data_IF_454312059170
#
_entry.id   IF_454312059170
#
_cell.length_a   1.000
_cell.length_b   1.000
_cell.length_c   1.000
_cell.angle_alpha   90.00
_cell.angle_beta   90.00
_cell.angle_gamma   90.00
#
_symmetry.space_group_name_H-M   'P 1'
#
loop_
_entity.id
_entity.type
_entity.pdbx_description
1 polymer ?
#
# COMPACT_ATOMS: atom_id res chain seq x y z
N UNK A 1 -5.88 24.38 9.39
CA UNK A 1 -4.14 24.40 9.01
C UNK A 1 -4.19 22.56 8.31
N UNK A 2 -3.79 22.25 7.77
CA UNK A 2 -4.02 20.75 6.90
C UNK A 2 -3.31 19.64 7.76
N UNK A 3 -4.16 18.95 8.21
CA UNK A 3 -3.76 17.54 8.62
C UNK A 3 -4.10 16.63 7.39
N UNK A 4 -3.58 16.64 6.69
CA UNK A 4 -3.23 15.09 5.91
C UNK A 4 -2.00 14.70 6.60
N UNK A 5 -2.33 13.72 7.15
CA UNK A 5 -1.42 12.87 8.60
C UNK A 5 -0.46 12.71 7.85
N UNK A 6 0.64 13.28 8.53
CA UNK A 6 2.25 13.27 7.96
C UNK A 6 2.61 11.62 7.33
N UNK A 7 1.97 11.15 7.63
CA UNK A 7 2.00 9.57 7.13
C UNK A 7 2.06 9.37 5.26
N UNK A 8 1.08 9.86 5.11
CA UNK A 8 0.74 10.12 3.42
C UNK A 8 1.75 11.16 2.92
N UNK A 9 2.15 12.25 3.11
CA UNK A 9 2.92 12.92 2.55
C UNK A 9 4.34 11.86 2.46
N UNK A 10 5.07 11.95 3.62
CA UNK A 10 6.51 10.77 3.70
C UNK A 10 5.89 9.64 2.36
N UNK A 11 5.12 8.49 2.67
CA UNK A 11 4.94 7.31 2.25
C UNK A 11 5.27 8.03 0.06
N UNK A 12 4.01 9.00 0.53
CA UNK A 12 4.18 9.47 -1.48
C UNK A 12 5.29 10.09 -1.67
N UNK A 13 6.28 10.96 -1.17
CA UNK A 13 7.68 11.17 -1.61
C UNK A 13 8.29 9.61 -1.61
N UNK A 14 8.22 9.42 -0.49
CA UNK A 14 8.75 7.58 -0.72
C UNK A 14 8.58 7.08 -1.87
N UNK A 15 7.56 7.06 -2.08
CA UNK A 15 7.35 5.80 -3.76
C UNK A 15 7.92 6.82 -4.97
N UNK A 16 7.61 8.29 -5.14
CA UNK A 16 8.09 9.24 -5.69
C UNK A 16 9.55 8.72 -6.09
N UNK A 17 10.29 9.21 -5.00
CA UNK A 17 11.81 8.98 -4.90
C UNK A 17 12.23 7.60 -5.08
N UNK A 18 11.09 6.29 -4.99
CA UNK A 18 11.33 4.73 -5.20
C UNK A 18 11.57 5.15 -7.35
N UNK A 19 10.47 5.34 -7.73
CA UNK A 19 9.88 5.15 -8.53
C UNK A 19 11.19 6.52 -9.92
N UNK A 20 11.62 7.13 -9.08
CA UNK A 20 12.87 7.11 -9.51
C UNK A 20 13.92 6.99 -9.98
N UNK A 21 14.45 5.99 -9.48
CA UNK A 21 15.99 5.51 -8.87
C UNK A 21 15.88 4.15 -9.56
N UNK A 22 16.61 4.43 -10.24
CA UNK A 22 17.17 2.59 -11.02
C UNK A 22 17.81 1.54 -9.93
N UNK A 23 18.55 1.84 -9.12
CA UNK A 23 18.61 0.89 -8.40
C UNK A 23 18.19 -0.13 -7.41
N UNK A 24 18.27 -1.38 -8.08
CA UNK A 24 16.91 -2.67 -7.15
C UNK A 24 17.26 -2.29 -6.02
N UNK A 25 18.58 -2.59 -5.37
CA UNK A 25 18.99 -2.57 -3.90
C UNK A 25 18.02 -1.59 -2.64
N UNK A 26 18.41 0.00 -3.35
CA UNK A 26 17.74 0.83 -2.77
C UNK A 26 15.96 0.83 -2.87
N UNK A 27 15.46 0.77 -4.19
CA UNK A 27 14.31 0.48 -4.40
C UNK A 27 13.73 -0.63 -3.61
N UNK A 28 14.51 -1.59 -3.56
CA UNK A 28 13.57 -2.73 -2.75
C UNK A 28 13.51 -2.44 -1.34
N UNK A 29 14.85 -1.69 -0.82
CA UNK A 29 14.67 -0.81 0.91
C UNK A 29 14.11 0.23 1.26
N UNK A 30 13.02 1.10 0.16
CA UNK A 30 12.65 2.20 -0.06
C UNK A 30 11.02 1.62 0.08
N UNK A 31 10.61 0.21 -0.95
CA UNK A 31 9.50 -0.61 -0.88
C UNK A 31 9.36 -0.85 0.21
N UNK A 32 10.14 -1.71 0.92
CA UNK A 32 9.89 -1.80 2.26
C UNK A 32 9.70 -1.46 3.08
N UNK A 33 10.44 0.09 3.43
CA UNK A 33 9.79 1.01 4.01
C UNK A 33 8.62 1.54 3.68
N UNK A 34 8.22 1.93 2.76
CA UNK A 34 7.02 1.91 2.60
C UNK A 34 5.67 1.36 3.09
N UNK A 35 5.79 -0.38 3.12
CA UNK A 35 4.89 -1.14 3.49
C UNK A 35 5.21 -0.98 5.09
N UNK A 36 6.05 -1.24 5.72
CA UNK A 36 5.82 -0.96 7.04
C UNK A 36 5.37 0.60 7.85
N UNK A 37 5.05 1.68 6.90
CA UNK A 37 4.71 2.59 7.53
C UNK A 37 3.44 2.65 7.37
N UNK A 38 3.07 2.08 6.11
CA UNK A 38 1.38 1.90 5.68
C UNK A 38 0.75 0.53 6.61
N UNK A 39 1.83 -0.33 6.91
CA UNK A 39 0.82 -0.77 7.96
C UNK A 39 0.77 -0.13 9.00
N UNK A 40 1.67 -0.16 9.59
CA UNK A 40 1.67 0.78 11.15
C UNK A 40 0.66 1.99 11.38
N UNK A 41 0.38 3.10 10.65
CA UNK A 41 -0.20 4.24 10.30
C UNK A 41 -1.18 4.82 9.46
N UNK A 42 -1.33 3.33 8.45
CA UNK A 42 -2.55 3.96 7.44
C UNK A 42 -3.69 4.75 8.38
N UNK A 43 -4.16 5.95 7.87
CA UNK A 43 -5.32 6.86 8.49
C UNK A 43 -7.15 5.77 7.79
N UNK A 44 -6.36 5.13 7.05
CA UNK A 44 -7.43 4.11 6.41
C UNK A 44 -6.95 2.94 5.66
N UNK A 45 -8.08 2.28 5.51
CA UNK A 45 -8.17 0.99 4.76
C UNK A 45 -7.95 1.13 3.36
N UNK A 46 -9.03 2.54 3.07
CA UNK A 46 -8.83 2.69 1.60
C UNK A 46 -7.38 3.16 1.21
N UNK A 47 -6.86 4.25 1.91
CA UNK A 47 -5.62 5.06 1.83
C UNK A 47 -4.69 3.48 1.69
N UNK A 48 -4.23 3.12 2.48
CA UNK A 48 -3.43 1.74 2.75
C UNK A 48 -3.37 0.60 1.29
N UNK A 49 -4.73 0.33 0.78
CA UNK A 49 -4.91 -0.07 -0.04
C UNK A 49 -3.86 0.62 -1.56
N UNK A 50 -4.56 1.80 -1.73
CA UNK A 50 -4.11 2.93 -2.82
C UNK A 50 -2.43 2.65 -3.14
N UNK A 51 -1.72 2.91 -1.52
CA UNK A 51 -0.58 2.98 -1.22
C UNK A 51 -0.10 1.37 -1.65
N UNK A 52 -0.50 0.55 -1.10
CA UNK A 52 0.06 -1.11 -1.35
C UNK A 52 0.05 -1.09 -2.67
N UNK A 53 -1.10 -1.31 -3.61
CA UNK A 53 -1.49 -0.73 -5.30
C UNK A 53 0.05 -0.14 -5.88
N UNK A 54 0.23 1.06 -5.48
CA UNK A 54 1.39 1.79 -5.93
C UNK A 54 2.67 1.65 -5.94
N UNK A 55 3.00 0.78 -4.24
CA UNK A 55 4.47 0.02 -4.32
C UNK A 55 4.16 -1.24 -5.36
N UNK A 56 3.15 -1.93 -5.38
CA UNK A 56 3.22 -3.18 -6.54
C UNK A 56 3.60 -2.78 -7.90
N UNK A 57 3.01 -1.45 -8.58
CA UNK A 57 2.86 -1.48 -9.77
C UNK A 57 4.28 -0.96 -10.25
N UNK A 58 5.39 -0.18 -8.75
CA UNK A 58 6.67 -0.17 -9.43
C UNK A 58 7.34 -1.00 -9.00
N UNK A 59 7.45 -1.59 -7.66
CA UNK A 59 8.80 -2.62 -7.21
C UNK A 59 7.80 -4.15 -6.81
N UNK A 60 6.85 -4.43 -7.77
CA UNK A 60 5.65 -5.85 -6.59
C UNK A 60 7.06 -6.63 -7.28
N UNK A 61 7.83 -6.89 -8.11
CA UNK A 61 9.38 -7.73 -8.73
C UNK A 61 9.98 -8.01 -7.11
N UNK A 62 10.07 -6.70 -6.45
CA UNK A 62 11.19 -6.41 -5.88
C UNK A 62 10.41 -6.37 -3.96
N UNK A 63 9.39 -6.60 -4.10
CA UNK A 63 8.39 -6.38 -2.18
C UNK A 63 8.39 -8.28 -2.21
N UNK A 64 8.97 -8.52 -0.97
CA UNK A 64 8.86 -9.68 0.13
C UNK A 64 7.29 -10.23 -0.22
N UNK A 65 7.44 -11.60 -0.98
CA UNK A 65 6.28 -12.33 -1.48
C UNK A 65 5.35 -12.18 0.06
N UNK A 66 5.89 -12.50 1.23
CA UNK A 66 5.29 -12.54 2.36
C UNK A 66 4.19 -11.19 2.72
N UNK A 67 4.95 -10.19 2.48
CA UNK A 67 3.96 -9.05 2.31
C UNK A 67 2.82 -8.69 1.51
N UNK A 68 3.60 -9.39 -0.16
CA UNK A 68 2.20 -9.21 -1.01
C UNK A 68 0.88 -10.19 -0.47
N UNK A 69 1.43 -11.54 0.43
CA UNK A 69 0.45 -12.46 0.37
C UNK A 69 -0.04 -11.76 1.60
N UNK A 70 0.31 -11.44 2.92
CA UNK A 70 -0.42 -10.71 3.91
C UNK A 70 -1.18 -9.36 3.49
N UNK A 71 -1.06 -8.90 2.12
CA UNK A 71 -2.39 -7.85 1.63
C UNK A 71 -3.31 -8.84 0.61
N UNK A 72 -2.89 -9.71 0.00
CA UNK A 72 -3.94 -10.67 -0.38
C UNK A 72 -4.83 -11.57 0.91
N UNK A 73 -3.97 -11.75 1.85
CA UNK A 73 -4.77 -11.90 2.88
C UNK A 73 -5.86 -10.97 3.53
N UNK A 74 -5.45 -10.01 3.65
CA UNK A 74 -6.09 -8.90 4.57
C UNK A 74 -7.39 -8.69 3.61
N UNK A 75 -6.92 -8.44 2.19
CA UNK A 75 -8.49 -8.38 1.20
C UNK A 75 -9.23 -8.86 1.08
N UNK A 76 -9.10 -10.27 1.13
CA UNK A 76 -9.65 -12.01 1.14
C UNK A 76 -10.43 -11.43 2.92
N UNK A 77 -9.97 -11.88 3.87
CA UNK A 77 -10.72 -11.84 5.15
C UNK A 77 -11.49 -10.37 5.76
N UNK A 78 -10.94 -9.40 5.12
CA UNK A 78 -11.67 -8.26 5.38
C UNK A 78 -10.76 -7.57 6.41
N UNK A 79 -10.58 -6.26 7.18
CA UNK A 79 -10.19 -5.79 8.43
C UNK A 79 -10.78 -6.19 9.71
N UNK A 80 -12.06 -7.10 9.64
CA UNK A 80 -12.39 -7.43 10.71
C UNK A 80 -13.33 -6.63 11.19
N UNK A 81 -14.02 -5.42 10.38
CA UNK A 81 -15.42 -4.63 10.91
C UNK A 81 -16.38 -5.14 10.73
N UNK A 82 -17.54 -5.16 11.54
CA UNK A 82 -18.56 -6.26 11.49
C UNK A 82 -19.56 -5.53 10.59
N UNK A 83 -19.30 -4.86 9.47
CA UNK A 83 -19.24 -4.42 8.09
C UNK A 83 -19.12 -5.39 7.18
N UNK A 84 -20.04 -5.95 6.89
CA UNK A 84 -20.12 -6.35 5.15
C UNK A 84 -19.56 -5.93 4.06
N UNK A 85 -20.09 -4.50 4.06
CA UNK A 85 -20.45 -3.40 2.71
C UNK A 85 -18.92 -2.85 2.96
N UNK A 86 -18.17 -2.58 4.26
CA UNK A 86 -16.94 -1.85 4.11
C UNK A 86 -16.17 -2.69 3.55
N UNK A 87 -16.04 -4.52 3.72
CA UNK A 87 -14.97 -5.16 2.99
C UNK A 87 -15.55 -5.37 1.34
N UNK A 88 -16.99 -5.20 1.31
CA UNK A 88 -17.00 -5.35 -0.11
C UNK A 88 -16.78 -4.30 -1.02
N UNK A 89 -16.75 -3.09 -0.32
CA UNK A 89 -15.98 -2.11 -1.01
C UNK A 89 -14.45 -1.69 -0.88
N UNK A 90 -13.70 -2.74 -0.09
CA UNK A 90 -12.74 -2.59 0.06
C UNK A 90 -11.51 -3.63 -0.64
N UNK A 91 -12.55 -4.65 -1.28
CA UNK A 91 -12.34 -5.29 -2.48
C UNK A 91 -12.56 -4.94 -3.50
N UNK A 92 -13.47 -4.28 -3.92
CA UNK A 92 -13.69 -3.58 -5.15
C UNK A 92 -12.60 -2.33 -5.52
N UNK A 93 -11.99 -1.37 -4.41
CA UNK A 93 -10.99 -0.60 -4.21
C UNK A 93 -9.69 -0.82 -4.60
N UNK A 94 -9.35 -2.10 -4.08
CA UNK A 94 -8.65 -3.16 -4.56
C UNK A 94 -7.67 -3.48 -5.64
N UNK A 95 -9.04 -3.83 -6.52
CA UNK A 95 -9.29 -4.43 -8.22
C UNK A 95 -9.56 -2.96 -8.81
N UNK A 96 -9.76 -2.09 -8.43
CA UNK A 96 -10.24 -1.19 -9.47
C UNK A 96 -8.76 -0.59 -9.96
N UNK A 97 -7.52 -0.48 -9.00
CA UNK A 97 -6.25 -0.04 -9.55
C UNK A 97 -5.60 -0.41 -9.82
N UNK A 98 -5.87 -2.01 -10.07
CA UNK A 98 -4.90 -3.03 -11.15
C UNK A 98 -5.46 -3.15 -12.52
N UNK A 99 -6.29 -2.25 -12.85
CA UNK A 99 -6.72 -1.85 -14.46
C UNK A 99 -5.58 -0.80 -15.28
N UNK A 100 -5.28 -1.76 -15.81
CA UNK A 100 -4.55 -1.18 -16.93
C UNK A 100 -4.87 -0.05 -18.00
#
# INVERSE_FOLDING_TARGET
>A
MTKSTNVEVIVDRMIDYMISINDNHYKTEIASRCVELAEQFAPSNQWFIQTMNRVFEHAGDLVNIKVAHNLMRLIAEGFGEDDDNADTKLRSSAVEGLKY
#
